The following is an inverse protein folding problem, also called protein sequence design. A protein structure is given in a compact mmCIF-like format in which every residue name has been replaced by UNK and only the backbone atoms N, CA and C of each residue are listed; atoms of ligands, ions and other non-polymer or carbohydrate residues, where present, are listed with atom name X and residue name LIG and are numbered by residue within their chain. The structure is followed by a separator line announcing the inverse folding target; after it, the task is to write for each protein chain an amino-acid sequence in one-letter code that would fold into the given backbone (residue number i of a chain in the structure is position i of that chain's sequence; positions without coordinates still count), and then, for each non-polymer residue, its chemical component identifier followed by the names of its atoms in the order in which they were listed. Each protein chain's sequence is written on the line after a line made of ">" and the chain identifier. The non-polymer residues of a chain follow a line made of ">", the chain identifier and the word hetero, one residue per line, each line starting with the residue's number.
data_IF_656856657642
#
_entry.id   IF_656856657642
#
_cell.length_a   1.000
_cell.length_b   1.000
_cell.length_c   1.000
_cell.angle_alpha   90.00
_cell.angle_beta   90.00
_cell.angle_gamma   90.00
#
_symmetry.space_group_name_H-M   'P 1'
#
loop_
_entity.id
_entity.type
_entity.pdbx_description
1 polymer ?
#
# COMPACT_ATOMS: atom_id res chain seq x y z
N UNK A 1 -4.85 10.45 -38.53
CA UNK A 1 -5.22 11.99 -38.32
C UNK A 1 -4.30 12.49 -37.37
N UNK A 2 -4.20 13.82 -37.65
CA UNK A 2 -2.99 14.62 -37.22
C UNK A 2 -2.61 14.93 -35.85
N UNK A 3 -1.70 14.73 -34.95
CA UNK A 3 -1.55 14.89 -33.62
C UNK A 3 -1.88 16.72 -33.68
N UNK A 4 -2.71 17.06 -32.71
CA UNK A 4 -3.02 18.55 -32.23
C UNK A 4 -1.84 19.08 -31.34
N UNK A 5 -1.11 20.09 -31.06
CA UNK A 5 -0.48 20.28 -29.73
C UNK A 5 -1.28 21.40 -29.47
N UNK A 6 -1.49 21.69 -28.50
CA UNK A 6 -2.10 22.52 -27.33
C UNK A 6 -1.36 23.06 -25.99
N UNK A 7 -1.87 24.52 -25.70
CA UNK A 7 -1.32 24.51 -24.31
C UNK A 7 -2.27 24.47 -23.53
N UNK A 8 -2.25 23.77 -22.14
CA UNK A 8 -3.00 23.40 -21.02
C UNK A 8 -4.09 24.58 -20.40
N UNK A 9 -3.66 25.72 -20.56
CA UNK A 9 -4.40 27.35 -20.26
C UNK A 9 -5.47 27.13 -21.31
N UNK A 10 -5.44 26.77 -22.73
CA UNK A 10 -6.23 26.78 -23.46
C UNK A 10 -7.41 25.99 -23.11
N UNK A 11 -7.34 24.62 -22.88
CA UNK A 11 -8.26 23.57 -22.34
C UNK A 11 -8.43 23.97 -21.02
N UNK A 12 -8.18 24.04 -20.20
CA UNK A 12 -8.52 24.31 -18.49
C UNK A 12 -8.78 25.42 -18.00
N UNK A 13 -9.88 25.63 -17.32
CA UNK A 13 -10.79 26.75 -16.51
C UNK A 13 -10.22 26.37 -15.34
N UNK A 14 -9.16 27.56 -14.12
CA UNK A 14 -9.84 27.52 -13.05
C UNK A 14 -11.09 27.60 -12.18
N UNK A 15 -11.24 26.61 -11.38
CA UNK A 15 -12.45 26.28 -10.17
C UNK A 15 -11.95 27.15 -9.04
N UNK A 16 -13.08 28.55 -8.73
CA UNK A 16 -13.01 29.20 -7.42
C UNK A 16 -14.27 28.92 -6.76
N UNK A 17 -15.03 27.87 -7.29
CA UNK A 17 -16.19 27.73 -6.32
C UNK A 17 -16.16 27.66 -4.96
N UNK A 18 -16.09 28.18 -4.15
CA UNK A 18 -16.30 27.86 -2.49
C UNK A 18 -17.58 27.36 -1.68
N UNK A 19 -17.15 26.95 -0.98
CA UNK A 19 -18.36 26.29 0.36
C UNK A 19 -19.06 27.29 0.75
N UNK A 20 -19.34 28.54 0.75
CA UNK A 20 -19.88 29.70 1.28
C UNK A 20 -20.88 30.05 1.83
N UNK A 21 -22.08 28.39 1.40
CA UNK A 21 -23.14 28.54 1.91
C UNK A 21 -23.41 26.79 2.65
N UNK A 22 -21.94 26.33 2.61
CA UNK A 22 -22.29 25.46 3.79
C UNK A 22 -22.68 24.52 3.49
N UNK A 23 -23.08 23.96 2.15
CA UNK A 23 -23.59 23.00 1.85
C UNK A 23 -23.12 21.43 1.94
N UNK A 24 -21.77 21.34 1.89
CA UNK A 24 -20.91 20.19 2.17
C UNK A 24 -20.23 20.42 3.46
N UNK A 25 -20.75 19.29 4.44
CA UNK A 25 -20.02 19.15 5.65
C UNK A 25 -18.66 18.70 5.62
N UNK A 26 -17.96 17.85 7.23
CA UNK A 26 -16.87 17.11 7.45
C UNK A 26 -16.94 16.09 6.54
N UNK A 27 -17.44 15.32 6.19
CA UNK A 27 -17.93 13.98 5.63
C UNK A 27 -17.54 14.35 4.30
N UNK A 28 -17.33 15.22 3.85
CA UNK A 28 -16.68 15.91 2.47
C UNK A 28 -15.57 15.91 2.14
N UNK A 29 -15.24 16.30 3.09
CA UNK A 29 -13.91 16.87 3.18
C UNK A 29 -12.71 16.06 3.08
N UNK A 30 -11.91 16.05 2.06
CA UNK A 30 -10.88 15.33 1.58
C UNK A 30 -9.41 15.93 1.16
N UNK A 31 -8.39 15.27 1.32
CA UNK A 31 -6.97 15.47 1.08
C UNK A 31 -6.44 14.32 -0.35
N UNK A 32 -5.61 15.18 -0.69
CA UNK A 32 -4.68 15.16 -2.00
C UNK A 32 -3.53 14.36 -1.87
N UNK A 33 -3.26 13.28 -2.40
CA UNK A 33 -1.92 11.99 -2.42
C UNK A 33 -1.26 12.57 -3.29
N UNK A 34 0.60 12.35 -2.58
CA UNK A 34 1.28 12.46 -4.16
C UNK A 34 1.90 11.21 -4.90
N UNK A 35 1.05 10.32 -4.91
CA UNK A 35 0.47 9.11 -5.42
C UNK A 35 -0.27 9.80 -6.50
N UNK A 36 -0.82 10.80 -6.56
CA UNK A 36 -2.13 11.35 -7.31
C UNK A 36 -3.40 10.79 -7.05
N UNK A 37 -3.69 10.72 -6.20
CA UNK A 37 -5.53 10.54 -5.83
C UNK A 37 -5.39 11.80 -4.77
N UNK A 38 -7.52 11.12 -4.83
CA UNK A 38 -7.63 11.87 -3.30
C UNK A 38 -8.00 10.64 -2.40
N UNK A 39 -8.03 11.25 -0.99
CA UNK A 39 -8.30 10.34 0.15
C UNK A 39 -9.10 11.05 0.88
N UNK A 40 -9.45 10.23 2.39
CA UNK A 40 -10.17 10.58 3.54
C UNK A 40 -8.73 11.41 3.91
N UNK A 41 -8.94 12.62 4.58
CA UNK A 41 -8.67 13.79 5.61
C UNK A 41 -7.74 12.77 6.81
N UNK A 42 -6.90 13.05 7.08
CA UNK A 42 -6.48 12.67 8.57
C UNK A 42 -6.25 13.68 9.70
N UNK A 43 -6.86 14.93 9.39
CA UNK A 43 -6.63 15.74 10.29
C UNK A 43 -7.87 16.12 10.62
N UNK A 44 -8.29 16.43 12.04
CA UNK A 44 -9.68 16.47 12.55
C UNK A 44 -9.79 18.32 11.77
N UNK A 45 -10.33 18.21 10.97
CA UNK A 45 -11.35 19.65 10.26
C UNK A 45 -12.60 20.21 11.12
N UNK A 46 -13.35 19.82 12.57
CA UNK A 46 -14.45 20.11 13.38
C UNK A 46 -14.74 21.40 13.59
N UNK A 47 -13.17 21.89 13.54
CA UNK A 47 -12.53 23.45 14.49
C UNK A 47 -12.44 24.33 12.98
N UNK A 48 -12.15 23.83 11.81
CA UNK A 48 -12.50 24.91 10.73
C UNK A 48 -13.38 25.81 10.11
N UNK A 49 -13.37 26.63 9.60
CA UNK A 49 -14.12 27.50 8.57
C UNK A 49 -14.51 26.65 7.55
N UNK A 50 -15.60 26.17 7.08
CA UNK A 50 -16.00 24.89 5.97
C UNK A 50 -16.59 26.45 4.66
N UNK A 51 -16.41 27.07 4.97
CA UNK A 51 -16.93 28.28 4.20
C UNK A 51 -15.99 28.64 3.20
N UNK A 52 -14.82 28.48 3.32
CA UNK A 52 -13.67 29.00 2.52
C UNK A 52 -12.99 27.91 1.97
N UNK A 53 -13.64 26.54 2.32
CA UNK A 53 -13.38 25.50 1.59
C UNK A 53 -13.45 25.24 -0.15
N UNK A 54 -12.70 24.98 -1.17
CA UNK A 54 -13.20 24.78 -2.75
C UNK A 54 -13.72 23.67 -3.14
N UNK A 55 -14.98 23.46 -3.84
CA UNK A 55 -15.70 22.65 -3.88
C UNK A 55 -15.13 21.85 -5.67
N UNK A 56 -14.92 20.84 -5.30
CA UNK A 56 -14.39 20.08 -6.33
C UNK A 56 -15.99 19.17 -6.74
N UNK A 57 -16.45 18.95 -7.64
CA UNK A 57 -17.42 18.20 -8.49
C UNK A 57 -17.05 17.14 -9.31
N UNK A 58 -17.52 16.27 -9.66
CA UNK A 58 -16.85 14.97 -10.74
C UNK A 58 -16.54 15.37 -11.68
N UNK A 59 -15.53 14.87 -12.07
CA UNK A 59 -14.45 15.58 -13.25
C UNK A 59 -13.73 16.74 -12.78
N UNK A 60 -13.34 17.14 -11.85
CA UNK A 60 -12.90 18.14 -11.41
C UNK A 60 -11.29 17.76 -10.97
N UNK A 61 -10.48 18.26 -11.22
CA UNK A 61 -9.04 18.29 -10.55
C UNK A 61 -9.03 19.21 -9.58
N UNK A 62 -8.10 18.75 -8.66
CA UNK A 62 -7.25 19.34 -7.53
C UNK A 62 -5.90 19.66 -7.04
N UNK A 63 -4.67 19.55 -7.13
CA UNK A 63 -3.87 20.17 -6.90
C UNK A 63 -3.01 20.88 -5.13
N UNK A 64 -1.83 20.42 -4.78
CA UNK A 64 -1.71 21.02 -3.55
C UNK A 64 -0.24 22.19 -4.41
N UNK A 65 -0.37 23.24 -4.58
CA UNK A 65 1.20 23.60 -4.78
C UNK A 65 2.03 23.72 -4.12
N UNK A 66 2.13 23.05 -3.16
CA UNK A 66 3.13 22.94 -2.28
C UNK A 66 3.81 21.72 -2.31
N UNK A 67 5.27 21.42 -3.06
CA UNK A 67 5.68 20.46 -3.52
C UNK A 67 7.07 20.23 -2.99
N UNK A 68 7.60 18.78 -2.55
CA UNK A 68 8.33 18.14 -2.23
C UNK A 68 9.26 17.70 -3.32
N UNK A 69 8.96 15.96 -3.59
CA UNK A 69 9.20 15.28 -4.68
C UNK A 69 8.13 15.12 -6.14
N UNK A 70 7.04 15.24 -5.76
CA UNK A 70 5.88 15.14 -6.53
C UNK A 70 4.77 15.86 -6.08
N UNK A 71 4.13 16.42 -7.29
CA UNK A 71 2.94 16.99 -6.97
C UNK A 71 1.46 16.12 -6.63
N UNK A 72 1.06 16.64 -5.27
CA UNK A 72 -0.49 16.03 -4.81
C UNK A 72 -1.50 16.49 -6.09
N UNK A 73 -1.75 15.56 -6.44
CA UNK A 73 -2.45 15.97 -7.64
C UNK A 73 -3.82 15.06 -7.66
N UNK A 74 -4.91 15.62 -7.29
CA UNK A 74 -6.26 14.23 -7.33
C UNK A 74 -7.46 14.68 -8.46
N UNK A 75 -8.34 13.73 -8.93
CA UNK A 75 -9.27 13.61 -10.04
C UNK A 75 -10.45 13.21 -9.22
N UNK A 76 -11.08 14.28 -9.08
CA UNK A 76 -12.42 13.29 -8.77
C UNK A 76 -13.49 12.31 -9.82
N UNK A 77 -13.15 11.23 -9.65
CA UNK A 77 -13.53 10.30 -10.78
C UNK A 77 -14.65 9.77 -9.79
N UNK A 78 -15.43 9.89 -8.69
CA UNK A 78 -16.36 9.63 -7.80
C UNK A 78 -17.99 10.93 -8.39
N UNK A 79 -19.04 10.15 -7.97
CA UNK A 79 -20.15 10.96 -8.17
C UNK A 79 -20.98 12.01 -7.08
N UNK A 80 -19.61 11.73 -5.97
CA UNK A 80 -20.02 12.53 -4.70
C UNK A 80 -18.90 14.04 -5.49
N UNK A 81 -19.45 14.99 -4.49
CA UNK A 81 -18.75 16.30 -4.02
C UNK A 81 -17.72 16.30 -3.26
N UNK A 82 -16.71 16.53 -3.45
CA UNK A 82 -15.41 17.07 -2.79
C UNK A 82 -15.19 18.62 -2.41
N UNK A 83 -14.91 18.73 -0.96
CA UNK A 83 -13.97 19.78 -0.48
C UNK A 83 -12.95 19.74 0.32
N UNK A 84 -12.12 20.63 -0.55
CA UNK A 84 -10.78 20.64 0.10
C UNK A 84 -10.39 22.31 0.52
N UNK A 85 -9.57 22.68 1.33
CA UNK A 85 -8.89 23.74 2.09
C UNK A 85 -7.95 24.52 0.83
N UNK A 86 -8.25 26.05 0.71
CA UNK A 86 -8.56 26.91 0.15
C UNK A 86 -6.55 27.11 0.28
N UNK A 87 -5.78 26.44 0.43
CA UNK A 87 -4.27 26.16 0.10
C UNK A 87 -4.11 24.72 -0.89
N UNK A 88 -5.26 24.75 -2.06
CA UNK A 88 -5.11 23.87 -3.14
C UNK A 88 -5.63 25.04 -4.08
N UNK A 89 -5.38 24.44 -5.24
CA UNK A 89 -5.90 24.63 -6.58
C UNK A 89 -6.73 24.01 -6.99
N UNK A 90 -7.85 24.32 -7.41
CA UNK A 90 -8.68 23.46 -7.94
C UNK A 90 -9.28 24.23 -9.75
N UNK A 91 -9.36 22.99 -10.37
CA UNK A 91 -9.78 22.83 -11.87
C UNK A 91 -10.57 22.56 -12.93
N UNK A 92 -10.76 22.20 -13.68
CA UNK A 92 -11.13 21.43 -14.92
C UNK A 92 -11.28 21.59 -16.10
N UNK A 93 -11.36 20.39 -17.05
CA UNK A 93 -11.57 20.79 -18.28
C UNK A 93 -12.64 21.37 -19.14
N UNK A 94 -12.35 22.73 -19.56
CA UNK A 94 -13.36 23.47 -19.84
C UNK A 94 -14.68 22.63 -20.50
N UNK A 95 -16.07 23.01 -20.67
CA UNK A 95 -17.06 21.71 -20.91
C UNK A 95 -17.21 21.38 -22.81
N UNK A 96 -16.60 22.57 -23.27
CA UNK A 96 -17.05 22.49 -25.18
C UNK A 96 -15.27 21.84 -24.94
N UNK A 97 -14.23 21.53 -24.53
CA UNK A 97 -13.05 21.38 -24.59
C UNK A 97 -13.52 19.50 -23.94
N UNK A 98 -13.92 19.52 -23.34
CA UNK A 98 -14.18 18.04 -22.84
C UNK A 98 -14.89 16.90 -23.49
N UNK A 99 -15.99 17.60 -24.56
CA UNK A 99 -16.75 17.17 -25.49
C UNK A 99 -15.75 16.55 -26.99
N UNK A 100 -14.66 17.19 -27.33
CA UNK A 100 -14.23 17.11 -28.29
C UNK A 100 -12.94 16.89 -28.70
N UNK A 101 -12.16 17.74 -27.81
CA UNK A 101 -10.57 17.64 -27.32
C UNK A 101 -9.92 16.83 -26.22
N UNK A 102 -10.13 17.05 -25.12
CA UNK A 102 -9.76 16.47 -24.20
C UNK A 102 -10.31 15.93 -23.34
N UNK A 103 -10.89 15.01 -22.94
CA UNK A 103 -11.00 13.87 -22.09
C UNK A 103 -10.25 14.14 -20.71
N UNK A 104 -11.31 14.58 -19.41
CA UNK A 104 -10.34 14.39 -18.07
C UNK A 104 -10.15 13.13 -17.93
N UNK A 105 -10.72 12.27 -18.04
CA UNK A 105 -10.14 11.17 -17.60
C UNK A 105 -8.33 10.63 -18.42
N UNK A 106 -7.96 11.08 -19.78
CA UNK A 106 -7.12 10.94 -20.33
C UNK A 106 -6.30 12.07 -20.19
N UNK A 107 -6.23 13.49 -19.62
CA UNK A 107 -5.59 14.31 -18.91
C UNK A 107 -5.32 13.52 -17.65
N UNK A 108 -6.36 13.09 -16.91
CA UNK A 108 -5.75 12.41 -15.56
C UNK A 108 -4.45 11.28 -15.69
N UNK A 109 -4.88 10.31 -16.77
CA UNK A 109 -3.70 9.16 -17.09
C UNK A 109 -2.41 10.05 -17.54
N UNK A 110 -2.40 11.49 -18.51
CA UNK A 110 -1.46 11.99 -18.65
C UNK A 110 -0.46 12.60 -17.26
N UNK A 111 -1.29 13.21 -16.43
CA UNK A 111 -0.83 13.16 -15.80
C UNK A 111 0.10 12.41 -14.53
N UNK A 112 -0.20 10.98 -14.56
CA UNK A 112 0.10 9.76 -13.77
C UNK A 112 1.77 9.71 -14.06
N UNK A 113 2.08 9.99 -15.24
CA UNK A 113 3.50 9.83 -15.60
C UNK A 113 4.51 10.57 -15.27
N UNK A 114 5.92 10.02 -14.85
CA UNK A 114 6.56 10.58 -14.10
C UNK A 114 7.09 11.77 -15.25
N UNK A 115 7.35 11.97 -16.56
CA UNK A 115 7.36 12.92 -17.34
C UNK A 115 6.84 14.52 -16.52
N UNK A 116 5.33 14.03 -16.25
CA UNK A 116 5.37 15.21 -15.83
C UNK A 116 5.64 15.53 -14.31
N UNK A 117 6.14 14.85 -13.40
CA UNK A 117 6.74 15.13 -12.07
C UNK A 117 8.08 15.83 -12.10
N UNK A 118 8.50 15.36 -13.48
CA UNK A 118 9.73 16.25 -14.02
C UNK A 118 10.11 17.45 -14.50
N UNK A 119 9.22 17.67 -15.26
CA UNK A 119 8.64 18.99 -15.68
C UNK A 119 8.08 19.85 -14.36
N UNK A 120 7.34 19.43 -13.84
CA UNK A 120 6.75 19.94 -12.64
C UNK A 120 7.70 20.86 -11.50
N UNK A 121 8.71 19.66 -11.06
CA UNK A 121 9.98 19.98 -10.34
C UNK A 121 11.05 20.72 -11.64
N UNK A 122 10.92 21.00 -12.51
CA UNK A 122 11.96 22.14 -13.36
C UNK A 122 11.27 23.67 -13.22
N UNK A 123 9.88 23.10 -13.30
CA UNK A 123 8.90 24.77 -13.33
C UNK A 123 9.18 25.15 -11.76
N UNK A 124 9.48 24.57 -10.77
CA UNK A 124 8.62 25.07 -9.02
C UNK A 124 9.78 25.85 -9.08
N UNK A 125 9.84 26.78 -7.96
CA UNK A 125 10.42 28.03 -7.30
C UNK A 125 10.23 28.01 -5.84
N UNK A 126 11.56 28.79 -5.52
CA UNK A 126 11.43 28.80 -3.64
C UNK A 126 12.78 28.23 -3.36
N UNK A 127 13.01 28.16 -1.51
CA UNK A 127 14.20 27.96 -1.61
C UNK A 127 14.10 26.88 0.00
N UNK A 128 13.13 27.01 0.71
CA UNK A 128 12.99 25.86 2.04
C UNK A 128 11.32 25.00 0.79
N UNK A 129 10.56 25.75 0.91
CA UNK A 129 9.29 25.43 0.01
C UNK A 129 9.59 25.43 -1.74
N UNK A 130 8.88 24.14 -2.28
CA UNK A 130 8.97 24.59 -3.46
C UNK A 130 7.32 25.11 -3.91
N UNK A 131 7.14 25.30 -4.92
CA UNK A 131 5.88 26.20 -5.27
C UNK A 131 5.94 25.84 -6.67
N UNK A 132 4.83 25.03 -6.96
CA UNK A 132 4.22 25.32 -8.69
C UNK A 132 2.98 25.62 -8.68
N UNK A 133 2.45 26.50 -9.12
CA UNK A 133 1.22 27.41 -9.34
C UNK A 133 0.60 27.35 -10.43
N UNK A 134 -0.59 27.82 -11.00
CA UNK A 134 -1.60 27.58 -11.83
C UNK A 134 -1.12 28.17 -13.21
N UNK A 135 -0.10 29.26 -12.79
CA UNK A 135 0.43 29.60 -14.77
C UNK A 135 1.65 28.63 -15.19
N UNK A 136 1.96 27.90 -13.98
CA UNK A 136 2.88 27.01 -14.10
C UNK A 136 1.97 25.64 -15.28
N UNK A 137 0.86 25.46 -14.64
CA UNK A 137 0.32 24.65 -15.09
C UNK A 137 -0.38 24.41 -16.65
N UNK A 138 -0.40 26.24 -16.82
CA UNK A 138 -1.15 26.71 -17.66
C UNK A 138 -0.29 26.51 -19.14
N UNK A 139 1.05 26.88 -18.75
CA UNK A 139 2.19 27.36 -19.54
C UNK A 139 2.62 25.50 -20.35
N UNK A 140 2.06 24.47 -19.80
CA UNK A 140 2.30 23.08 -20.20
C UNK A 140 1.82 22.72 -21.55
N UNK A 141 2.54 22.55 -22.70
CA UNK A 141 2.24 22.05 -23.99
C UNK A 141 1.83 20.41 -23.75
N UNK A 142 0.76 19.89 -24.57
CA UNK A 142 0.69 18.72 -24.54
C UNK A 142 -0.13 18.73 -25.88
N UNK A 143 0.15 17.18 -26.79
CA UNK A 143 0.10 16.43 -27.79
C UNK A 143 -1.09 15.86 -27.55
N UNK A 144 -2.22 15.71 -28.22
CA UNK A 144 -3.63 14.24 -28.03
C UNK A 144 -3.76 14.37 -29.49
N UNK A 145 -3.94 13.32 -29.32
CA UNK A 145 -4.81 12.29 -30.23
C UNK A 145 -6.10 12.51 -30.45
N UNK A 146 -6.63 12.32 -31.37
CA UNK A 146 -8.11 12.41 -31.65
C UNK A 146 -9.33 11.90 -30.48
N UNK A 147 -10.04 12.62 -30.10
CA UNK A 147 -10.83 12.03 -29.02
C UNK A 147 -11.87 10.59 -29.25
N UNK A 148 -11.64 10.18 -30.27
CA UNK A 148 -12.30 8.72 -30.76
C UNK A 148 -11.09 8.29 -29.61
N UNK A 149 -9.98 7.87 -30.05
CA UNK A 149 -8.20 7.15 -29.50
C UNK A 149 -8.36 7.53 -28.19
N UNK A 150 -8.38 8.64 -27.68
CA UNK A 150 -8.50 8.92 -26.23
C UNK A 150 -9.42 8.51 -25.42
N UNK A 151 -10.41 7.79 -26.13
CA UNK A 151 -11.98 7.38 -25.29
C UNK A 151 -11.52 5.59 -25.55
N UNK A 152 -10.83 5.03 -26.27
CA UNK A 152 -10.12 3.64 -26.49
C UNK A 152 -9.07 3.64 -24.97
N UNK A 153 -8.02 4.40 -25.29
CA UNK A 153 -7.08 4.14 -23.97
C UNK A 153 -7.28 4.66 -22.56
N UNK A 154 -8.25 4.96 -22.13
CA UNK A 154 -8.94 5.14 -20.99
C UNK A 154 -10.03 4.81 -21.18
N UNK A 155 -11.07 3.56 -21.79
CA UNK A 155 -10.98 2.60 -21.57
C UNK A 155 -10.91 1.66 -20.93
N UNK A 156 -9.55 1.14 -21.75
CA UNK A 156 -8.38 0.17 -21.34
C UNK A 156 -8.23 0.77 -19.71
N UNK A 157 -7.52 1.51 -19.54
CA UNK A 157 -7.28 2.32 -18.11
C UNK A 157 -8.29 2.14 -17.55
N UNK A 158 -9.61 2.30 -17.23
CA UNK A 158 -11.00 2.34 -16.85
C UNK A 158 -10.64 0.60 -16.20
N UNK A 159 -11.08 -0.33 -17.33
CA UNK A 159 -10.80 -1.56 -17.10
C UNK A 159 -9.75 -2.19 -15.80
N UNK A 160 -8.71 -1.90 -16.19
CA UNK A 160 -7.61 -2.02 -15.25
C UNK A 160 -7.69 -1.62 -14.04
N UNK A 161 -7.93 -0.79 -13.85
CA UNK A 161 -8.27 0.19 -12.22
C UNK A 161 -9.79 -1.05 -11.74
N UNK A 162 -10.59 -0.62 -12.58
CA UNK A 162 -11.89 -1.59 -12.16
C UNK A 162 -11.59 -3.27 -12.02
N UNK A 163 -10.56 -4.03 -12.50
CA UNK A 163 -10.24 -5.32 -11.69
C UNK A 163 -8.99 -5.43 -10.64
N UNK A 164 -8.36 -4.07 -10.45
CA UNK A 164 -7.91 -4.12 -9.54
C UNK A 164 -8.82 -3.73 -8.00
N UNK A 165 -9.65 -3.12 -8.30
CA UNK A 165 -10.81 -2.74 -7.32
C UNK A 165 -11.32 -3.84 -6.50
N UNK A 166 -12.17 -4.65 -8.16
CA UNK A 166 -12.67 -6.10 -7.81
C UNK A 166 -11.82 -7.10 -6.88
N UNK A 167 -10.53 -6.76 -7.28
CA UNK A 167 -9.69 -7.71 -6.29
C UNK A 167 -8.95 -7.06 -4.40
N UNK A 168 -9.44 -5.59 -4.61
CA UNK A 168 -9.01 -5.27 -3.29
C UNK A 168 -10.23 -5.68 -2.57
N UNK A 169 -11.92 -5.31 -3.04
CA UNK A 169 -13.30 -6.30 -2.44
C UNK A 169 -12.97 -7.41 -1.95
N UNK A 170 -12.26 -8.09 -2.95
CA UNK A 170 -12.50 -9.67 -3.04
C UNK A 170 -11.58 -9.93 -1.75
N UNK A 171 -10.41 -8.90 -1.46
CA UNK A 171 -9.70 -9.12 0.26
C UNK A 171 -10.30 -8.92 0.87
N UNK A 172 -11.09 -7.71 1.35
CA UNK A 172 -11.44 -7.58 2.56
C UNK A 172 -12.66 -8.39 2.67
N UNK A 173 -13.02 -9.02 2.03
CA UNK A 173 -14.32 -10.62 2.03
C UNK A 173 -13.63 -11.40 3.01
N UNK A 174 -11.98 -11.98 2.20
CA UNK A 174 -11.34 -12.79 2.52
C UNK A 174 -11.09 -12.49 3.91
N UNK A 175 -10.48 -11.47 4.26
CA UNK A 175 -9.99 -11.16 5.81
C UNK A 175 -11.09 -11.20 6.82
N UNK A 176 -12.24 -10.89 6.36
CA UNK A 176 -13.32 -10.83 6.74
C UNK A 176 -13.37 -11.95 7.56
N UNK A 177 -13.51 -12.89 6.98
CA UNK A 177 -13.91 -14.80 6.81
C UNK A 177 -12.63 -15.15 7.70
N UNK A 178 -11.59 -14.81 7.23
CA UNK A 178 -10.58 -14.95 8.24
C UNK A 178 -10.65 -14.72 9.67
N UNK A 179 -10.69 -13.88 10.09
CA UNK A 179 -10.89 -12.95 11.13
C UNK A 179 -12.03 -13.94 11.69
N UNK A 180 -13.11 -13.82 10.98
CA UNK A 180 -14.18 -14.26 12.03
C UNK A 180 -14.12 -15.86 12.73
N UNK A 181 -13.15 -16.68 11.48
CA UNK A 181 -12.99 -18.03 12.07
C UNK A 181 -12.48 -18.18 13.34
N UNK A 182 -10.82 -17.36 13.28
CA UNK A 182 -10.34 -17.40 14.44
C UNK A 182 -10.40 -16.82 15.57
N UNK A 183 -11.56 -16.09 15.86
CA UNK A 183 -12.41 -15.22 16.63
C UNK A 183 -13.54 -16.30 17.40
N UNK A 184 -14.08 -17.20 16.35
CA UNK A 184 -15.26 -18.17 16.83
C UNK A 184 -14.34 -19.26 17.53
N UNK A 185 -13.22 -19.47 17.00
CA UNK A 185 -12.17 -20.78 17.50
C UNK A 185 -12.03 -20.63 19.00
N UNK A 186 -11.51 -19.01 19.03
CA UNK A 186 -10.73 -18.41 20.37
C UNK A 186 -12.00 -18.42 21.37
N UNK A 187 -13.68 -18.14 21.44
CA UNK A 187 -14.37 -18.18 21.93
C UNK A 187 -15.03 -19.82 22.53
N UNK A 188 -14.81 -20.51 21.70
CA UNK A 188 -15.38 -21.95 21.62
C UNK A 188 -14.84 -22.99 22.11
N UNK A 189 -12.95 -22.89 22.14
CA UNK A 189 -11.95 -24.02 22.70
C UNK A 189 -11.53 -23.11 23.40
N UNK A 190 -10.44 -24.04 24.32
CA UNK A 190 -9.87 -24.05 25.46
C UNK A 190 -8.51 -23.50 24.59
N UNK A 191 -7.92 -22.47 25.17
CA UNK A 191 -6.28 -22.00 24.61
C UNK A 191 -5.12 -22.97 25.71
N UNK A 192 -4.13 -23.49 24.92
CA UNK A 192 -3.30 -24.05 25.16
C UNK A 192 -1.98 -23.24 25.08
N UNK A 193 -0.84 -23.11 25.53
CA UNK A 193 0.66 -22.42 25.34
C UNK A 193 1.19 -23.21 24.22
N UNK A 194 1.99 -22.25 23.32
CA UNK A 194 2.39 -23.03 22.04
C UNK A 194 3.53 -23.51 22.65
N UNK A 195 4.18 -23.38 23.73
CA UNK A 195 5.42 -24.01 24.17
C UNK A 195 5.02 -25.80 24.29
N UNK A 196 3.91 -26.19 24.56
CA UNK A 196 3.79 -27.29 24.39
C UNK A 196 4.02 -28.11 23.15
N UNK A 197 3.92 -27.50 22.38
CA UNK A 197 3.79 -28.00 20.94
C UNK A 197 4.93 -27.45 19.65
N UNK A 198 6.06 -26.26 20.47
CA UNK A 198 6.99 -25.65 19.60
C UNK A 198 8.48 -26.08 20.44
N UNK A 199 9.54 -26.53 19.71
CA UNK A 199 10.81 -26.42 20.58
C UNK A 199 11.46 -25.24 19.84
N UNK A 200 12.67 -24.51 20.75
CA UNK A 200 13.56 -24.32 19.86
C UNK A 200 14.73 -24.72 19.64
N UNK A 201 15.30 -24.23 17.86
CA UNK A 201 16.35 -24.71 17.30
C UNK A 201 17.49 -23.69 17.62
N UNK A 202 18.66 -24.27 18.09
CA UNK A 202 19.59 -23.65 18.21
C UNK A 202 20.79 -24.24 17.29
N UNK A 203 20.50 -24.73 15.89
CA UNK A 203 21.06 -25.24 14.53
C UNK A 203 22.40 -23.78 14.54
N UNK A 204 23.97 -24.11 14.03
CA UNK A 204 24.41 -23.01 13.57
C UNK A 204 25.29 -23.45 12.46
N UNK A 205 25.30 -22.51 11.77
CA UNK A 205 25.89 -22.93 10.43
C UNK A 205 27.58 -23.09 10.49
N UNK A 206 27.50 -23.96 11.01
CA UNK A 206 29.63 -24.56 11.50
C UNK A 206 30.05 -25.02 10.53
N UNK A 207 29.65 -24.95 9.13
CA UNK A 207 30.23 -25.73 7.90
C UNK A 207 30.76 -24.52 7.02
N UNK A 208 29.57 -23.29 7.27
CA UNK A 208 29.92 -22.47 6.25
C UNK A 208 28.94 -22.51 5.20
N UNK A 209 28.16 -23.41 4.83
CA UNK A 209 27.79 -23.97 3.41
C UNK A 209 26.32 -23.67 3.39
N UNK A 210 25.89 -22.96 4.16
CA UNK A 210 24.46 -22.02 3.61
C UNK A 210 25.01 -20.49 3.83
N UNK A 211 25.26 -19.94 2.47
CA UNK A 211 25.58 -18.75 2.26
C UNK A 211 23.99 -17.78 2.46
N UNK A 212 23.35 -18.15 1.91
CA UNK A 212 21.81 -16.99 2.06
C UNK A 212 21.14 -16.77 3.05
N UNK A 213 22.06 -15.28 3.40
CA UNK A 213 21.86 -14.69 4.75
C UNK A 213 20.54 -13.71 4.28
N UNK A 214 19.41 -13.90 5.71
CA UNK A 214 18.27 -12.82 5.33
C UNK A 214 17.86 -12.42 6.79
N UNK A 215 17.12 -11.54 6.79
CA UNK A 215 16.38 -10.76 7.81
C UNK A 215 14.97 -10.75 7.81
N UNK A 216 14.30 -10.01 8.60
CA UNK A 216 13.04 -9.94 8.80
C UNK A 216 12.20 -8.62 9.09
N UNK A 217 10.90 -8.77 7.96
CA UNK A 217 10.62 -7.19 7.95
C UNK A 217 9.36 -7.16 8.99
N UNK A 218 9.47 -5.73 9.39
CA UNK A 218 7.81 -5.60 9.92
C UNK A 218 6.52 -5.93 9.46
N UNK A 219 6.71 -6.68 8.13
CA UNK A 219 6.02 -6.96 7.70
C UNK A 219 5.67 -8.58 7.28
N UNK A 220 6.08 -9.19 8.44
CA UNK A 220 6.22 -10.49 8.66
C UNK A 220 6.72 -11.30 7.71
N UNK A 221 7.69 -10.81 6.68
CA UNK A 221 8.36 -11.61 5.87
C UNK A 221 10.12 -11.92 5.82
N UNK A 222 10.69 -12.85 4.91
CA UNK A 222 12.16 -12.90 5.31
C UNK A 222 12.26 -11.58 3.86
N UNK A 223 13.13 -11.25 3.94
CA UNK A 223 14.01 -10.02 3.41
C UNK A 223 15.39 -10.19 2.99
N UNK A 224 15.88 -9.77 1.73
CA UNK A 224 17.68 -9.35 2.11
C UNK A 224 18.24 -8.77 2.97
N UNK A 225 18.90 -8.62 4.01
CA UNK A 225 19.18 -7.60 4.75
C UNK A 225 20.18 -6.40 3.82
N UNK A 226 20.18 -5.39 4.55
CA UNK A 226 20.33 -4.01 4.15
C UNK A 226 22.14 -4.08 4.42
N UNK A 227 22.84 -4.55 5.40
CA UNK A 227 24.03 -4.58 5.60
C UNK A 227 24.45 -6.32 5.35
N UNK A 228 25.11 -7.02 5.12
CA UNK A 228 25.77 -8.28 5.07
C UNK A 228 26.93 -8.10 5.11
N UNK A 229 27.30 -9.43 6.45
CA UNK A 229 28.93 -9.46 6.13
C UNK A 229 29.10 -11.10 6.05
N UNK A 230 30.58 -10.90 4.99
CA UNK A 230 30.29 -12.14 4.07
C UNK A 230 30.91 -13.25 4.77
N UNK A 231 30.72 -13.21 6.53
CA UNK A 231 31.22 -13.90 7.17
C UNK A 231 29.57 -14.77 7.48
N UNK A 232 29.49 -16.16 6.95
CA UNK A 232 28.32 -16.75 7.32
C UNK A 232 28.45 -17.82 8.22
N UNK A 233 30.02 -17.95 9.06
CA UNK A 233 30.00 -18.93 9.61
C UNK A 233 29.44 -18.85 11.35
N UNK A 234 29.29 -19.93 12.07
CA UNK A 234 28.59 -19.92 13.20
C UNK A 234 26.79 -18.95 13.21
N UNK A 235 26.45 -18.66 11.97
CA UNK A 235 25.30 -18.00 12.26
C UNK A 235 24.04 -19.03 12.45
N UNK A 236 22.89 -18.58 13.03
CA UNK A 236 21.50 -19.23 13.20
C UNK A 236 20.67 -19.73 11.87
N UNK A 237 21.03 -21.55 11.88
CA UNK A 237 20.25 -21.69 10.66
C UNK A 237 18.77 -21.39 10.98
N UNK A 238 17.81 -21.36 9.89
CA UNK A 238 16.56 -21.08 9.83
C UNK A 238 16.25 -22.21 8.55
N UNK A 239 15.66 -23.72 9.09
CA UNK A 239 15.20 -24.37 8.09
C UNK A 239 14.08 -24.25 7.30
N UNK A 240 13.36 -24.61 6.38
CA UNK A 240 12.56 -24.67 5.93
C UNK A 240 11.19 -25.34 6.39
N UNK A 241 10.46 -24.17 6.90
CA UNK A 241 8.71 -25.30 8.07
C UNK A 241 9.37 -24.49 9.41
N UNK A 242 10.46 -24.12 9.65
CA UNK A 242 10.84 -23.15 10.78
C UNK A 242 10.78 -22.07 10.68
N UNK A 243 9.98 -20.77 12.02
CA UNK A 243 9.74 -20.13 12.40
C UNK A 243 10.92 -18.88 13.02
N UNK A 244 11.30 -17.91 12.31
CA UNK A 244 12.21 -16.50 12.86
C UNK A 244 11.60 -15.47 13.58
N UNK A 245 12.35 -15.01 15.13
CA UNK A 245 11.83 -13.87 15.62
C UNK A 245 12.91 -13.00 15.84
N UNK A 246 12.60 -11.74 15.94
CA UNK A 246 13.68 -11.08 16.34
C UNK A 246 12.88 -10.87 18.20
N UNK A 247 14.27 -11.24 18.67
CA UNK A 247 14.04 -10.85 19.93
C UNK A 247 14.07 -9.80 20.72
N UNK A 248 14.73 -8.66 20.10
CA UNK A 248 14.12 -7.48 20.25
C UNK A 248 13.31 -6.42 19.66
N UNK A 249 12.30 -6.44 20.45
CA UNK A 249 10.90 -5.22 20.16
C UNK A 249 11.67 -3.98 20.05
N UNK A 250 10.64 -3.48 19.07
CA UNK A 250 10.46 -2.38 18.61
C UNK A 250 9.03 -1.64 18.13
N UNK A 251 8.54 -1.21 19.78
CA UNK A 251 7.21 -0.78 20.19
C UNK A 251 6.32 -1.63 19.30
N UNK A 252 6.16 -2.40 20.32
CA UNK A 252 4.73 -3.99 19.67
C UNK A 252 4.79 -4.39 18.25
N UNK A 253 5.97 -4.32 17.72
CA UNK A 253 5.93 -4.77 15.97
C UNK A 253 7.08 -5.60 16.08
N UNK A 254 6.92 -6.89 16.02
CA UNK A 254 7.72 -7.97 16.45
C UNK A 254 7.69 -8.27 14.71
N UNK A 255 9.26 -8.80 14.72
CA UNK A 255 9.55 -9.25 13.23
C UNK A 255 9.57 -10.77 13.71
N UNK A 256 8.61 -11.46 12.81
CA UNK A 256 8.38 -12.63 12.91
C UNK A 256 7.93 -13.12 11.52
N UNK A 257 8.62 -14.84 11.10
CA UNK A 257 8.44 -15.46 10.02
C UNK A 257 8.57 -16.91 9.57
N UNK A 258 7.36 -17.26 8.67
CA UNK A 258 7.60 -18.81 8.48
C UNK A 258 8.74 -19.09 7.41
N UNK A 259 9.83 -19.88 7.43
CA UNK A 259 10.53 -20.00 6.53
C UNK A 259 9.85 -21.01 5.38
N UNK A 260 9.56 -20.20 3.86
CA UNK A 260 8.59 -21.61 2.95
C UNK A 260 9.59 -21.69 1.64
N UNK A 261 10.88 -20.85 1.80
CA UNK A 261 11.90 -21.49 0.76
C UNK A 261 12.58 -21.81 1.28
N UNK A 262 14.37 -21.96 0.33
CA UNK A 262 15.23 -22.66 0.77
C UNK A 262 15.78 -22.62 2.27
N UNK A 263 16.65 -23.19 2.71
CA UNK A 263 17.22 -23.21 4.23
C UNK A 263 18.09 -21.71 4.15
N UNK A 264 18.13 -20.80 4.91
CA UNK A 264 18.85 -19.94 4.82
C UNK A 264 19.63 -19.26 6.63
N UNK A 265 20.59 -18.42 6.65
CA UNK A 265 21.17 -17.96 7.83
C UNK A 265 20.53 -16.48 8.55
N UNK A 266 20.47 -16.19 9.53
CA UNK A 266 19.67 -14.82 9.93
C UNK A 266 20.70 -14.47 11.38
N UNK A 267 20.54 -13.54 11.66
CA UNK A 267 21.62 -12.75 12.77
C UNK A 267 21.45 -13.02 14.08
N UNK A 268 22.36 -13.08 15.17
CA UNK A 268 21.98 -13.53 16.64
C UNK A 268 20.66 -12.74 16.86
N UNK A 269 20.35 -11.82 16.51
CA UNK A 269 18.70 -11.00 17.14
C UNK A 269 18.23 -12.21 16.83
N UNK A 270 18.17 -12.82 16.38
CA UNK A 270 17.01 -13.60 15.89
C UNK A 270 16.88 -15.15 16.34
N UNK A 271 15.77 -15.47 17.09
CA UNK A 271 15.83 -16.80 17.91
C UNK A 271 14.84 -17.88 16.87
N UNK A 272 15.20 -19.15 16.29
CA UNK A 272 14.30 -20.06 15.77
C UNK A 272 13.75 -21.13 16.68
N UNK A 273 12.48 -21.04 16.55
CA UNK A 273 11.41 -21.87 16.43
C UNK A 273 11.05 -22.85 15.64
N UNK A 274 10.94 -24.28 15.92
CA UNK A 274 10.15 -25.41 15.32
C UNK A 274 9.23 -26.18 15.88
N UNK A 275 7.79 -26.51 15.19
CA UNK A 275 6.93 -27.84 15.24
C UNK A 275 7.56 -28.83 16.10
N UNK A 276 7.20 -29.46 17.16
CA UNK A 276 7.12 -30.81 17.54
C UNK A 276 6.65 -31.86 16.78
N UNK A 277 5.95 -31.50 16.33
CA UNK A 277 4.78 -32.58 15.82
C UNK A 277 3.31 -31.60 15.00
N UNK A 278 3.89 -31.67 13.63
CA UNK A 278 3.15 -31.36 13.07
C UNK A 278 1.85 -32.56 12.54
N UNK A 279 1.58 -33.35 13.08
CA UNK A 279 -0.22 -33.64 13.31
C UNK A 279 -0.81 -33.10 14.12
N UNK A 280 -0.28 -32.01 15.16
CA UNK A 280 -1.10 -31.49 16.30
C UNK A 280 -0.96 -29.82 15.85
N UNK A 281 -0.21 -29.35 15.22
CA UNK A 281 0.15 -27.99 15.00
C UNK A 281 0.43 -27.58 13.89
N UNK A 282 0.29 -27.31 13.04
CA UNK A 282 0.96 -26.46 11.28
C UNK A 282 1.78 -25.37 11.94
N UNK A 283 2.78 -24.89 11.24
CA UNK A 283 3.44 -23.94 11.07
C UNK A 283 3.08 -22.83 10.44
N UNK A 284 2.06 -23.09 9.41
CA UNK A 284 1.12 -22.23 8.80
C UNK A 284 0.06 -21.77 9.55
N UNK A 285 -0.73 -22.50 10.18
CA UNK A 285 -1.32 -21.80 11.51
C UNK A 285 -1.32 -21.13 12.54
N UNK A 286 -0.20 -21.55 13.06
CA UNK A 286 0.52 -21.03 14.04
C UNK A 286 1.04 -19.24 13.71
N UNK A 287 1.79 -19.82 12.36
CA UNK A 287 2.27 -17.86 11.62
C UNK A 287 0.65 -16.95 11.63
N UNK A 288 -0.56 -17.70 11.28
CA UNK A 288 -1.41 -16.54 11.91
C UNK A 288 -1.58 -16.01 13.35
N UNK A 289 -1.49 -16.48 14.03
CA UNK A 289 -1.73 -16.18 15.33
C UNK A 289 -0.61 -15.51 15.73
N UNK A 290 0.97 -15.67 15.14
CA UNK A 290 1.56 -14.64 15.52
C UNK A 290 1.89 -13.77 14.83
N UNK A 291 1.04 -13.50 13.83
CA UNK A 291 1.10 -12.21 12.42
C UNK A 291 -0.06 -11.26 13.00
N UNK A 292 -1.02 -11.58 14.52
CA UNK A 292 -2.30 -10.65 14.52
C UNK A 292 -1.69 -9.52 15.06
N UNK A 293 -2.49 -8.71 15.41
CA UNK A 293 -1.85 -7.18 16.25
C UNK A 293 -2.26 -7.62 18.00
N UNK A 294 -3.20 -8.95 18.42
CA UNK A 294 -2.72 -9.66 19.72
C UNK A 294 -1.68 -9.89 20.74
N UNK A 295 -1.14 -10.61 19.42
CA UNK A 295 0.41 -11.04 19.54
C UNK A 295 1.42 -10.40 20.19
N UNK A 296 1.20 -8.82 19.50
CA UNK A 296 2.24 -8.14 19.72
C UNK A 296 1.57 -7.11 20.93
N UNK A 297 0.50 -7.08 21.41
CA UNK A 297 0.01 -6.64 22.71
C UNK A 297 0.79 -7.85 23.89
N UNK A 298 0.30 -8.97 23.43
CA UNK A 298 0.91 -10.05 24.34
C UNK A 298 2.47 -9.94 24.34
N UNK A 299 3.14 -9.58 23.29
CA UNK A 299 5.01 -9.68 22.61
C UNK A 299 5.13 -8.54 24.19
N UNK A 300 4.26 -7.24 24.04
CA UNK A 300 4.76 -5.89 24.40
C UNK A 300 4.54 -6.33 25.94
N UNK A 301 3.16 -6.68 26.47
CA UNK A 301 3.06 -7.35 27.88
C UNK A 301 4.03 -7.72 28.32
N UNK A 302 4.36 -9.17 28.02
CA UNK A 302 5.49 -9.95 28.32
C UNK A 302 6.65 -9.42 28.18
N UNK A 303 7.13 -8.90 27.58
CA UNK A 303 8.65 -7.80 27.99
C UNK A 303 9.07 -6.76 28.66
N UNK A 304 7.77 -6.04 29.30
CA UNK A 304 8.13 -5.32 30.40
C UNK A 304 8.59 -5.87 31.65
N UNK A 305 9.61 -4.78 32.16
CA UNK A 305 10.46 -5.48 33.21
C UNK A 305 12.00 -5.54 32.89
N UNK A 306 12.46 -5.42 31.53
CA UNK A 306 13.68 -5.74 31.52
C UNK A 306 14.12 -3.91 30.77
N UNK A 307 15.44 -3.46 31.00
CA UNK A 307 15.67 -2.74 30.12
C UNK A 307 15.72 -2.44 29.01
N UNK A 308 15.96 -3.30 28.57
CA UNK A 308 15.45 -3.91 27.11
C UNK A 308 14.33 -4.54 26.69
N UNK A 309 13.38 -4.06 25.93
CA UNK A 309 12.05 -4.67 25.41
C UNK A 309 12.55 -6.34 24.90
N UNK A 310 12.74 -7.36 25.21
CA UNK A 310 13.27 -8.67 24.95
C UNK A 310 12.44 -9.60 24.85
N UNK A 311 11.92 -10.24 24.03
CA UNK A 311 10.88 -11.30 24.15
C UNK A 311 12.29 -12.54 23.83
N UNK A 312 11.93 -13.67 25.08
CA UNK A 312 12.85 -14.64 25.64
C UNK A 312 11.69 -15.78 24.90
N UNK A 313 12.33 -16.85 24.61
CA UNK A 313 11.85 -18.65 24.20
C UNK A 313 10.62 -18.56 25.31
N UNK A 314 11.11 -18.17 26.68
CA UNK A 314 10.21 -18.63 27.85
C UNK A 314 8.90 -17.68 27.50
N UNK A 315 8.82 -16.38 27.26
CA UNK A 315 7.65 -15.89 27.39
C UNK A 315 7.20 -16.05 26.12
N UNK A 316 7.40 -16.07 24.80
CA UNK A 316 6.95 -16.79 24.01
C UNK A 316 5.81 -18.53 23.69
N UNK A 317 6.85 -18.89 24.32
CA UNK A 317 6.28 -20.17 24.72
C UNK A 317 4.92 -20.42 25.68
N UNK A 318 4.71 -19.28 26.15
CA UNK A 318 3.98 -19.16 27.41
C UNK A 318 2.35 -18.08 26.66
N UNK A 319 2.52 -17.83 24.85
CA UNK A 319 1.62 -17.74 24.23
C UNK A 319 0.72 -18.50 24.48
N UNK A 320 -0.81 -18.56 23.91
CA UNK A 320 -2.00 -19.22 24.62
C UNK A 320 -3.23 -18.97 22.91
N UNK A 321 -2.80 -20.02 22.58
CA UNK A 321 -3.84 -20.55 21.24
C UNK A 321 -5.00 -21.29 21.39
N UNK A 322 -6.12 -21.50 20.85
CA UNK A 322 -6.83 -22.72 20.32
C UNK A 322 -6.06 -23.89 19.71
N UNK A 323 -6.19 -24.89 19.57
CA UNK A 323 -5.59 -26.12 18.85
C UNK A 323 -6.40 -27.03 18.55
N UNK A 324 -7.31 -26.27 17.10
CA UNK A 324 -8.41 -27.36 16.90
C UNK A 324 -7.74 -28.40 15.85
N UNK A 325 -8.56 -29.84 15.90
CA UNK A 325 -8.00 -30.45 14.95
C UNK A 325 -7.08 -29.77 13.65
N UNK A 326 -6.52 -30.98 13.34
CA UNK A 326 -5.46 -30.48 12.24
C UNK A 326 -6.28 -30.00 10.72
N UNK A 327 -7.26 -30.65 10.31
CA UNK A 327 -7.86 -30.50 9.00
C UNK A 327 -8.46 -29.16 9.18
N UNK A 328 -9.08 -28.44 10.21
CA UNK A 328 -9.92 -27.23 10.57
C UNK A 328 -8.46 -26.39 10.47
N UNK A 329 -7.23 -26.76 11.01
CA UNK A 329 -5.84 -25.75 10.91
C UNK A 329 -5.47 -25.52 9.28
N UNK A 330 -5.52 -26.73 8.63
CA UNK A 330 -5.46 -26.77 6.94
C UNK A 330 -5.87 -25.72 6.53
N UNK A 331 -7.73 -26.38 6.63
CA UNK A 331 -8.65 -25.43 5.72
C UNK A 331 -8.58 -23.54 6.87
N UNK A 332 -8.12 -23.48 7.51
CA UNK A 332 -7.81 -21.84 8.13
C UNK A 332 -6.62 -21.30 7.21
N UNK A 333 -5.21 -22.19 7.22
CA UNK A 333 -4.12 -21.40 6.44
C UNK A 333 -4.12 -21.68 5.35
N UNK A 334 -4.89 -22.45 4.39
CA UNK A 334 -5.64 -22.21 3.18
C UNK A 334 -6.00 -20.90 2.56
N UNK A 335 -7.15 -20.37 3.78
CA UNK A 335 -7.87 -19.71 3.48
C UNK A 335 -6.92 -18.10 3.50
N UNK A 336 -6.14 -18.21 4.23
CA UNK A 336 -5.27 -17.44 5.03
C UNK A 336 -3.91 -17.21 4.10
N UNK A 337 -3.85 -18.49 3.40
CA UNK A 337 -2.71 -18.27 2.21
C UNK A 337 -3.24 -18.02 1.01
N UNK A 338 -4.36 -17.72 0.64
CA UNK A 338 -4.77 -17.46 -0.51
C UNK A 338 -5.15 -16.09 -0.09
N UNK A 339 -5.57 -15.40 0.92
CA UNK A 339 -5.55 -13.84 1.04
C UNK A 339 -4.03 -13.17 1.04
N UNK A 340 -3.20 -13.98 1.96
CA UNK A 340 -1.69 -13.23 1.49
C UNK A 340 -1.08 -13.23 -0.13
N UNK A 341 -1.91 -14.45 -0.95
CA UNK A 341 -1.61 -14.24 -2.24
C UNK A 341 -1.88 -13.22 -2.70
N UNK A 342 -3.38 -13.10 -2.79
CA UNK A 342 -4.31 -12.15 -3.26
C UNK A 342 -3.86 -10.60 -3.17
N UNK A 343 -3.17 -10.65 -1.92
CA UNK A 343 -2.96 -9.39 -1.41
C UNK A 343 -1.67 -8.72 -2.43
N UNK A 344 -0.93 -9.62 -1.98
CA UNK A 344 0.48 -9.67 -3.29
C UNK A 344 0.29 -9.12 -4.58
N UNK A 345 -0.73 -9.85 -5.10
CA UNK A 345 -1.07 -9.75 -6.75
C UNK A 345 -2.12 -8.28 -6.54
N UNK A 346 -2.83 -7.87 -5.95
CA UNK A 346 -3.00 -6.98 -5.55
C UNK A 346 -2.36 -5.60 -6.02
N UNK A 347 -1.36 -5.49 -4.72
CA UNK A 347 -0.07 -4.81 -4.86
C UNK A 347 0.60 -4.71 -6.31
N UNK A 348 1.11 -5.75 -7.13
CA UNK A 348 1.28 -5.82 -8.24
C UNK A 348 0.42 -5.24 -9.15
N UNK A 349 -0.56 -5.33 -9.09
CA UNK A 349 -1.90 -4.55 -10.11
C UNK A 349 -1.48 -2.73 -10.34
N UNK A 350 -1.60 -2.47 -8.62
CA UNK A 350 -1.64 -1.28 -8.16
C UNK A 350 -0.18 -0.61 -9.15
N UNK A 351 1.17 -1.63 -8.91
CA UNK A 351 1.99 -0.95 -9.47
C UNK A 351 1.96 -0.79 -11.09
N UNK A 352 1.26 -2.03 -11.68
CA UNK A 352 1.57 -1.95 -12.74
C UNK A 352 0.98 -1.25 -13.57
N UNK A 353 -0.73 -1.12 -13.29
CA UNK A 353 -1.45 0.40 -13.50
C UNK A 353 -0.66 1.57 -13.47
N UNK A 354 -0.20 2.08 -12.15
CA UNK A 354 0.85 3.23 -12.38
C UNK A 354 1.98 3.45 -13.76
N UNK A 355 2.64 1.88 -13.45
CA UNK A 355 3.40 2.00 -14.95
C UNK A 355 2.91 2.07 -16.41
N UNK A 356 1.70 1.58 -16.55
CA UNK A 356 1.35 1.46 -18.03
C UNK A 356 0.93 2.50 -18.57
N UNK A 357 0.77 3.95 -17.56
CA UNK A 357 0.37 5.00 -17.98
C UNK A 357 0.70 5.86 -19.15
N UNK A 358 2.10 5.74 -19.06
CA UNK A 358 3.10 6.26 -19.97
C UNK A 358 2.99 5.58 -21.01
N UNK A 359 2.85 4.04 -20.77
CA UNK A 359 2.77 3.46 -22.65
C UNK A 359 1.50 3.65 -22.85
N UNK A 360 0.42 4.12 -22.13
CA UNK A 360 -0.69 4.00 -22.63
C UNK A 360 -0.91 5.59 -23.83
N UNK A 361 -0.04 6.38 -23.16
CA UNK A 361 -0.48 8.21 -23.45
C UNK A 361 0.55 7.83 -24.45
N UNK A 362 1.95 7.14 -25.12
CA UNK A 362 2.89 6.78 -26.12
C UNK A 362 2.31 6.28 -26.73
N UNK A 363 1.36 4.78 -27.03
CA UNK A 363 0.43 4.06 -27.78
C UNK A 363 -0.88 5.25 -28.11
N UNK A 364 -1.18 5.88 -27.83
CA UNK A 364 -2.23 6.67 -27.95
C UNK A 364 -1.96 7.66 -29.45
N UNK A 365 -0.68 8.27 -29.13
CA UNK A 365 0.02 8.97 -29.80
C UNK A 365 0.75 8.65 -30.73
N UNK A 366 1.05 7.27 -30.78
CA UNK A 366 1.58 6.38 -31.94
C UNK A 366 0.42 5.96 -33.03
N UNK A 367 -0.66 5.68 -32.44
CA UNK A 367 -2.05 5.12 -33.23
C UNK A 367 -2.67 6.04 -34.31
N UNK A 368 -2.90 7.46 -33.55
CA UNK A 368 -2.83 9.04 -34.28
C UNK A 368 -2.14 9.39 -35.27
N UNK A 369 -0.54 8.97 -35.10
CA UNK A 369 0.33 9.36 -36.14
C UNK A 369 0.30 8.03 -37.23
N UNK A 370 -0.56 6.77 -37.20
CA UNK A 370 -0.50 5.79 -38.13
C UNK A 370 -1.50 6.34 -39.17
N UNK A 371 -2.87 6.61 -38.28
CA UNK A 371 -4.22 6.99 -38.98
C UNK A 371 -4.10 8.18 -39.66
#
# INVERSE_FOLDING_TARGET
>A
MALTKYVLGELLDRNTEYNDQLKFGTENVRGVLNTKGISDTRVSVDTRDLSKFLVVRPGGFIFNHRVHDKLGLGYNTSNDVYIFTNDYVAFYVKPEMAKNVLLPDYLYIWYLRPEFDRYMLFKTYGSATLFFNWDNMCELEIELPDITIQRKFVAIYKAMVANQQSYERGLEDLKLVCDGYIEDLRRKMQCAPIGDFIGQSKEKNSDGLITLEQGINIEKKFITPQRSNDNFYGRQIVRTGQIAYCTQLNNANIAVALRTGPDCIVSSVYDVIFIKDQTKLLPEYLMIWLSRREFGRFVYWASQGTSYEFLSYENLAGYKIPVPDIHVQEAIASIYNCYIRRREINEQLKAQIKDICPILIKGSLEESAKA
#
